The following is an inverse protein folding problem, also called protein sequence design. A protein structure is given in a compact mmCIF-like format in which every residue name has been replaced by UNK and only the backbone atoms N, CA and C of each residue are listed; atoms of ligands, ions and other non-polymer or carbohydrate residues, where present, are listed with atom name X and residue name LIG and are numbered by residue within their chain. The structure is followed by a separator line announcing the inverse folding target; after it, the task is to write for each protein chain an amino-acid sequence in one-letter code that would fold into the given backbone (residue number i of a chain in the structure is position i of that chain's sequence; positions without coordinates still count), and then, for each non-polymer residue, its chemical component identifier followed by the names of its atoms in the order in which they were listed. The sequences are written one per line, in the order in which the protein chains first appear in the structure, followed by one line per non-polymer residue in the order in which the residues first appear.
data_IF_293574258579
#
_entry.id   IF_293574258579
#
_cell.length_a   1.000
_cell.length_b   1.000
_cell.length_c   1.000
_cell.angle_alpha   90.00
_cell.angle_beta   90.00
_cell.angle_gamma   90.00
#
_symmetry.space_group_name_H-M   'P 1'
#
loop_
_entity.id
_entity.type
_entity.pdbx_description
1 polymer ?
#
# COMPACT_ATOMS: atom_id res chain seq x y z
N UNK A 1 -16.58 -0.52 17.38
CA UNK A 1 -15.64 0.09 18.31
C UNK A 1 -15.15 0.96 16.98
N UNK A 2 -15.42 2.27 17.10
CA UNK A 2 -14.68 3.49 16.99
C UNK A 2 -13.26 3.73 17.12
N UNK A 3 -12.06 3.14 15.85
CA UNK A 3 -10.93 3.60 15.87
C UNK A 3 -10.97 4.84 16.22
N UNK A 4 -10.54 5.41 17.46
CA UNK A 4 -10.32 6.24 18.39
C UNK A 4 -8.83 7.31 17.49
N UNK A 5 -8.38 7.97 16.45
CA UNK A 5 -7.05 8.11 16.28
C UNK A 5 -6.21 8.87 17.08
N UNK A 6 -5.63 8.88 17.99
CA UNK A 6 -4.79 9.39 19.13
C UNK A 6 -4.20 10.17 17.61
N UNK A 7 -4.75 11.88 17.57
CA UNK A 7 -4.32 12.97 16.44
C UNK A 7 -2.52 12.96 16.94
N UNK A 8 -2.10 12.58 18.80
CA UNK A 8 -0.73 12.48 18.67
C UNK A 8 0.28 11.73 18.05
N UNK A 9 -0.68 10.31 16.91
CA UNK A 9 0.11 9.64 16.46
C UNK A 9 0.16 9.92 14.94
N UNK A 10 0.00 10.82 14.51
CA UNK A 10 0.20 11.67 12.89
C UNK A 10 1.29 12.30 12.92
N UNK A 11 2.03 11.71 11.62
CA UNK A 11 2.90 12.37 11.29
C UNK A 11 2.68 12.73 9.35
N UNK A 12 3.71 13.62 9.36
CA UNK A 12 4.10 13.83 7.74
C UNK A 12 4.62 12.39 6.86
N UNK A 13 4.15 12.49 5.27
CA UNK A 13 3.99 10.91 5.13
C UNK A 13 5.58 11.14 4.67
N UNK A 14 6.25 12.20 4.31
CA UNK A 14 7.53 12.27 4.14
C UNK A 14 8.66 11.93 5.65
N UNK A 15 7.81 12.66 6.61
CA UNK A 15 8.56 12.09 8.14
C UNK A 15 8.48 10.52 8.15
N UNK A 16 7.26 10.02 8.02
CA UNK A 16 7.07 8.43 8.14
C UNK A 16 8.14 7.02 6.77
N UNK A 17 7.88 8.33 6.24
CA UNK A 17 9.13 7.70 4.49
C UNK A 17 10.61 7.20 4.58
N UNK A 18 11.08 8.48 5.75
CA UNK A 18 12.41 8.41 6.29
C UNK A 18 12.24 7.69 7.43
N UNK A 19 11.39 8.00 8.31
CA UNK A 19 11.98 6.94 9.90
C UNK A 19 11.31 5.23 9.42
N UNK A 20 10.70 4.92 8.82
CA UNK A 20 10.24 3.54 8.76
C UNK A 20 9.54 3.01 7.63
N UNK A 21 9.05 4.21 6.59
CA UNK A 21 8.90 3.17 5.45
C UNK A 21 9.78 3.18 4.38
N UNK A 22 11.08 3.38 4.54
CA UNK A 22 11.86 3.11 3.84
C UNK A 22 12.12 1.58 3.68
N UNK A 23 11.55 0.85 4.73
CA UNK A 23 11.89 -0.39 4.57
C UNK A 23 10.76 -1.11 3.12
N UNK A 24 9.65 -0.61 2.70
CA UNK A 24 8.87 -1.26 1.81
C UNK A 24 9.07 -0.28 0.39
N UNK A 25 9.62 1.41 1.11
CA UNK A 25 9.62 1.71 -0.41
C UNK A 25 11.03 3.23 -0.52
N UNK A 26 11.90 2.69 -1.32
CA UNK A 26 13.15 3.25 -1.55
C UNK A 26 13.71 4.17 -1.85
N UNK A 27 12.38 4.99 -2.30
CA UNK A 27 12.55 6.34 -2.63
C UNK A 27 10.49 6.85 -2.75
N UNK A 28 11.02 8.25 -2.62
CA UNK A 28 9.69 9.56 -2.56
C UNK A 28 8.70 9.17 -3.50
N UNK A 29 9.56 8.05 -4.86
CA UNK A 29 8.36 8.55 -6.43
C UNK A 29 8.04 7.08 -6.05
N UNK A 30 8.76 5.99 -5.48
CA UNK A 30 7.76 4.56 -5.11
C UNK A 30 7.06 4.63 -4.44
N UNK A 31 6.59 5.49 -2.93
CA UNK A 31 5.60 5.38 -2.13
C UNK A 31 4.72 6.47 -2.97
N UNK A 32 5.10 7.90 -4.17
CA UNK A 32 3.73 8.43 -4.50
C UNK A 32 3.26 7.47 -5.51
N UNK A 33 3.65 6.44 -6.05
CA UNK A 33 3.46 5.77 -7.07
C UNK A 33 1.92 4.77 -6.76
N UNK A 34 2.74 3.92 -4.88
CA UNK A 34 1.96 3.01 -4.64
C UNK A 34 1.16 4.13 -3.92
N UNK A 35 0.95 4.96 -3.34
CA UNK A 35 0.06 5.97 -2.86
C UNK A 35 -0.68 6.00 -3.86
N UNK A 36 -0.98 6.87 -5.06
CA UNK A 36 -2.05 6.78 -6.26
C UNK A 36 -2.54 5.45 -6.65
N UNK A 37 -2.05 4.43 -6.48
CA UNK A 37 -3.26 3.38 -6.70
C UNK A 37 -3.74 2.87 -6.05
N UNK A 38 -3.45 3.02 -4.64
CA UNK A 38 -3.89 2.43 -3.29
C UNK A 38 -4.65 3.63 -2.50
N UNK A 39 -5.10 5.16 -2.76
CA UNK A 39 -5.28 6.03 -2.25
C UNK A 39 -6.57 5.69 -1.87
N UNK A 40 -7.50 5.22 -2.04
CA UNK A 40 -8.83 4.89 -1.49
C UNK A 40 -8.67 4.03 -0.55
N UNK A 41 -8.50 2.77 -0.51
CA UNK A 41 -8.08 1.75 0.59
C UNK A 41 -7.13 2.81 1.85
N UNK A 42 -6.41 3.60 1.69
CA UNK A 42 -5.23 3.78 2.91
C UNK A 42 -6.36 4.58 3.22
N UNK A 43 -7.15 5.40 2.28
CA UNK A 43 -7.61 6.83 3.40
C UNK A 43 -8.88 5.88 4.29
N UNK A 44 -9.90 5.01 3.68
CA UNK A 44 -10.60 4.18 3.81
C UNK A 44 -9.85 3.46 5.51
N UNK A 45 -8.99 2.88 5.42
CA UNK A 45 -8.27 2.38 6.76
C UNK A 45 -7.98 3.52 7.61
N UNK A 46 -8.05 4.57 7.42
CA UNK A 46 -7.83 5.96 7.86
C UNK A 46 -5.99 5.67 8.00
N UNK A 47 -5.44 5.11 7.06
CA UNK A 47 -3.71 5.21 7.32
C UNK A 47 -3.33 6.59 6.76
N UNK A 48 -4.37 7.05 5.50
CA UNK A 48 -3.81 8.61 4.84
C UNK A 48 -5.01 9.29 4.99
N UNK A 49 -4.28 10.29 5.40
CA UNK A 49 -5.12 11.81 5.24
C UNK A 49 -4.17 12.79 4.44
N UNK A 50 -5.30 12.98 3.28
CA UNK A 50 -4.87 13.56 2.24
C UNK A 50 -4.50 15.20 2.44
N UNK A 51 -3.40 15.77 2.28
CA UNK A 51 -3.31 17.21 2.41
C UNK A 51 -4.17 17.76 1.00
N UNK A 52 -4.60 18.73 1.53
CA UNK A 52 -5.34 20.05 0.71
C UNK A 52 -4.65 21.39 0.19
N UNK A 53 -4.32 21.44 -1.52
CA UNK A 53 -3.33 22.15 -1.53
C UNK A 53 -1.84 22.30 -1.30
N UNK A 54 -1.28 23.32 -0.29
CA UNK A 54 0.03 23.41 0.10
C UNK A 54 0.37 22.10 1.46
N UNK A 55 -0.50 21.81 1.53
CA UNK A 55 -0.76 21.07 3.06
C UNK A 55 -0.26 19.56 2.39
N UNK A 56 1.20 19.09 3.50
CA UNK A 56 1.62 17.59 2.79
C UNK A 56 0.46 16.12 3.35
N UNK A 57 0.56 15.45 2.76
CA UNK A 57 0.21 14.13 3.18
C UNK A 57 0.54 13.61 4.42
N UNK A 58 -0.81 13.31 5.43
CA UNK A 58 -0.24 12.76 6.92
C UNK A 58 -0.43 11.07 6.72
N UNK A 59 -0.28 11.21 7.92
CA UNK A 59 -0.07 9.15 7.85
C UNK A 59 -0.57 9.02 9.48
N UNK A 60 -1.00 8.25 9.99
CA UNK A 60 -1.53 7.47 11.19
C UNK A 60 -0.47 6.84 11.32
N UNK A 61 -0.06 6.23 12.67
CA UNK A 61 0.47 4.69 13.27
C UNK A 61 0.40 3.63 12.26
N UNK A 62 -0.69 3.36 11.99
CA UNK A 62 -1.32 2.35 11.31
C UNK A 62 -0.75 1.82 10.17
N UNK A 63 -0.05 2.68 9.40
CA UNK A 63 0.31 3.17 8.04
C UNK A 63 1.00 1.85 7.27
N UNK A 64 2.60 1.89 8.22
CA UNK A 64 2.89 0.51 7.67
C UNK A 64 2.43 -0.78 7.65
N UNK A 65 1.53 -1.53 8.53
CA UNK A 65 0.38 -2.62 8.63
C UNK A 65 -0.02 -2.75 7.24
N UNK A 66 -1.16 -1.37 7.20
CA UNK A 66 -1.61 -1.22 5.95
C UNK A 66 -1.50 -1.27 4.46
N UNK A 67 -0.23 -0.79 4.45
CA UNK A 67 0.90 -0.86 3.35
C UNK A 67 1.50 -2.45 2.85
N UNK A 68 1.65 -2.98 4.40
CA UNK A 68 2.28 -4.16 4.19
C UNK A 68 0.94 -5.19 4.12
N UNK A 69 0.04 -4.91 4.60
CA UNK A 69 -1.38 -5.42 3.99
C UNK A 69 -1.52 -5.58 2.41
N UNK A 70 -0.99 -4.93 1.83
CA UNK A 70 -1.91 -4.36 0.53
C UNK A 70 -0.67 -5.12 -0.20
N UNK A 71 0.59 -4.86 -0.05
CA UNK A 71 1.67 -5.79 -0.73
C UNK A 71 1.81 -6.96 -0.87
N UNK A 72 1.40 -7.47 0.66
CA UNK A 72 0.95 -9.06 0.20
C UNK A 72 0.01 -9.49 -0.75
N UNK A 73 -1.26 -8.85 -0.18
CA UNK A 73 -2.87 -9.06 -1.48
C UNK A 73 -2.13 -8.85 -2.95
N UNK A 74 -1.30 -7.95 -3.01
CA UNK A 74 -0.91 -7.49 -4.43
C UNK A 74 0.24 -9.14 -5.08
N UNK A 75 0.92 -9.48 -4.01
CA UNK A 75 1.74 -10.05 -4.72
C UNK A 75 1.13 -11.18 -4.58
N UNK A 76 0.18 -11.74 -3.99
CA UNK A 76 -0.78 -13.18 -4.12
C UNK A 76 -1.33 -13.11 -5.36
N UNK A 77 -1.91 -12.10 -5.65
CA UNK A 77 -2.67 -11.73 -6.84
C UNK A 77 -2.03 -12.03 -8.03
N UNK A 78 -0.63 -11.31 -7.95
CA UNK A 78 0.89 -11.98 -9.20
C UNK A 78 0.84 -13.47 -9.12
N UNK A 79 0.97 -13.66 -8.26
CA UNK A 79 1.11 -15.21 -8.29
C UNK A 79 0.54 -16.14 -8.97
N UNK A 80 -0.93 -15.36 -8.83
CA UNK A 80 -1.86 -16.25 -9.24
C UNK A 80 -2.39 -16.12 -11.06
N UNK A 81 -1.97 -14.90 -11.27
CA UNK A 81 -2.03 -14.90 -12.43
C UNK A 81 -0.78 -14.98 -13.33
N UNK A 82 0.10 -15.33 -12.64
CA UNK A 82 2.03 -16.12 -13.47
C UNK A 82 1.06 -17.80 -13.42
N UNK A 83 0.60 -18.00 -12.07
CA UNK A 83 -0.20 -19.83 -12.60
C UNK A 83 -1.00 -19.96 -13.70
N UNK A 84 -2.39 -19.05 -13.46
CA UNK A 84 -2.82 -18.91 -14.66
C UNK A 84 -2.56 -18.52 -16.13
N UNK A 85 -1.08 -18.13 -16.25
CA UNK A 85 -0.53 -17.71 -17.89
C UNK A 85 0.18 -19.03 -17.74
N UNK A 86 0.78 -19.74 -17.00
CA UNK A 86 2.08 -21.08 -17.07
C UNK A 86 0.90 -22.28 -17.66
N UNK A 87 -0.03 -22.26 -17.18
CA UNK A 87 -1.25 -23.66 -17.01
C UNK A 87 -1.93 -23.91 -17.97
N UNK A 88 -1.81 -22.93 -18.95
CA UNK A 88 -3.69 -23.20 -20.08
C UNK A 88 -2.54 -24.22 -21.28
N UNK A 89 -1.34 -24.69 -21.06
CA UNK A 89 -0.43 -25.59 -22.18
C UNK A 89 -0.44 -27.07 -21.75
N UNK A 90 -1.02 -27.25 -20.72
CA UNK A 90 -0.62 -28.66 -20.01
C UNK A 90 -2.39 -29.49 -20.58
N UNK A 91 -2.98 -28.91 -21.37
CA UNK A 91 -4.29 -29.45 -21.81
C UNK A 91 -4.49 -29.70 -23.28
N UNK A 92 -3.01 -29.96 -24.10
CA UNK A 92 -2.79 -30.15 -24.94
C UNK A 92 -2.84 -31.71 -25.71
N UNK A 93 -4.02 -32.39 -25.07
CA UNK A 93 -3.58 -33.74 -25.00
C UNK A 93 -3.96 -34.07 -26.68
N UNK A 94 -2.33 -35.01 -26.59
CA UNK A 94 -1.89 -35.25 -27.57
C UNK A 94 -2.54 -36.64 -27.82
N UNK A 95 -3.80 -36.17 -28.98
CA UNK A 95 -4.49 -37.90 -29.46
C UNK A 95 -4.76 -37.80 -31.02
#
# INVERSE_FOLDING_TARGET
MEAIIKISEIKPATTWLQDEGCVFFKTQSSWEWFKRRNAIELAESGALILGKGRATDKVSANVSQVVLGILKRNSIESAKRLEQKVFPLQNLKVE
#
